data_IF_453463326799
#
_entry.id   IF_453463326799
#
_cell.length_a   1.000
_cell.length_b   1.000
_cell.length_c   1.000
_cell.angle_alpha   90.00
_cell.angle_beta   90.00
_cell.angle_gamma   90.00
#
_symmetry.space_group_name_H-M   'P 1'
#
loop_
_entity.id
_entity.type
_entity.pdbx_description
1 polymer ?
#
# COMPACT_ATOMS: atom_id res chain seq x y z
N UNK A 1 11.73 -16.03 2.94
CA UNK A 1 11.49 -15.42 4.65
C UNK A 1 10.12 -14.87 4.45
N UNK A 2 9.52 -15.89 5.22
CA UNK A 2 8.24 -15.73 5.84
C UNK A 2 7.42 -15.27 7.19
N UNK A 3 6.25 -14.48 7.42
CA UNK A 3 5.69 -14.55 9.00
C UNK A 3 4.54 -15.07 8.95
N UNK A 4 3.96 -15.44 9.59
CA UNK A 4 2.65 -16.25 9.59
C UNK A 4 1.96 -15.59 10.81
N UNK A 5 0.88 -14.80 10.10
CA UNK A 5 -0.09 -13.95 11.08
C UNK A 5 -1.58 -14.25 10.72
N UNK A 6 -1.99 -14.81 11.99
CA UNK A 6 -3.05 -15.91 12.22
C UNK A 6 -3.88 -14.73 12.69
N UNK A 7 -5.59 -14.11 12.50
CA UNK A 7 -6.39 -13.98 12.97
C UNK A 7 -7.57 -14.59 12.87
N UNK A 8 -8.45 -14.68 14.24
CA UNK A 8 -9.39 -15.80 13.43
C UNK A 8 -11.14 -14.51 13.41
N UNK A 9 -11.35 -15.55 12.54
CA UNK A 9 -12.59 -14.46 11.96
C UNK A 9 -13.45 -14.83 12.73
N UNK A 10 -14.16 -13.52 13.72
CA UNK A 10 -15.23 -14.05 14.68
C UNK A 10 -16.44 -13.93 13.82
N UNK A 11 -17.05 -15.26 14.48
CA UNK A 11 -18.68 -15.51 13.94
C UNK A 11 -19.55 -14.25 13.51
N UNK A 12 -19.92 -14.15 12.29
CA UNK A 12 -20.58 -12.87 11.69
C UNK A 12 -22.03 -12.86 11.74
N UNK A 13 -22.72 -14.13 13.10
CA UNK A 13 -23.61 -14.60 13.02
C UNK A 13 -24.91 -13.52 13.92
N UNK A 14 -23.84 -12.70 14.39
CA UNK A 14 -25.20 -12.14 15.37
C UNK A 14 -25.23 -10.36 15.26
N UNK A 15 -25.60 -9.86 14.23
CA UNK A 15 -25.60 -8.64 13.91
C UNK A 15 -26.34 -8.19 12.34
N UNK A 16 -27.56 -8.76 12.30
CA UNK A 16 -28.29 -8.77 11.24
C UNK A 16 -28.80 -7.20 10.66
N UNK A 17 -28.23 -6.17 11.76
CA UNK A 17 -28.84 -4.83 11.35
C UNK A 17 -27.47 -3.70 11.56
N UNK A 18 -26.59 -3.60 11.01
CA UNK A 18 -25.81 -2.58 10.26
C UNK A 18 -25.07 -3.35 9.44
N UNK A 19 -24.90 -2.90 8.41
CA UNK A 19 -24.11 -2.95 6.96
C UNK A 19 -23.37 -1.99 7.05
N UNK A 20 -21.75 -1.81 8.11
CA UNK A 20 -21.36 -1.09 8.29
C UNK A 20 -20.21 -1.82 7.10
N UNK A 21 -19.97 -0.80 6.04
CA UNK A 21 -19.09 -0.91 5.05
C UNK A 21 -17.59 -1.37 5.79
N UNK A 22 -17.62 -2.80 5.85
CA UNK A 22 -16.67 -3.22 6.19
C UNK A 22 -15.18 -3.60 5.24
N UNK A 23 -14.56 -2.61 4.93
CA UNK A 23 -13.39 -2.90 4.12
C UNK A 23 -12.74 -4.05 4.37
N UNK A 24 -12.47 -5.00 3.19
CA UNK A 24 -12.08 -6.43 3.00
C UNK A 24 -10.95 -5.85 3.19
N UNK A 25 -10.01 -7.16 4.19
CA UNK A 25 -8.13 -6.90 4.28
C UNK A 25 -7.85 -5.69 5.65
N UNK A 26 -8.55 -5.03 6.08
CA UNK A 26 -8.42 -4.49 7.30
C UNK A 26 -7.98 -4.91 8.40
N UNK A 27 -8.37 -5.87 8.97
CA UNK A 27 -7.45 -6.66 9.80
C UNK A 27 -6.35 -6.93 9.85
N UNK A 28 -6.12 -7.93 8.67
CA UNK A 28 -4.97 -8.74 8.28
C UNK A 28 -3.55 -7.45 8.32
N UNK A 29 -4.04 -6.37 7.54
CA UNK A 29 -3.28 -4.90 7.63
C UNK A 29 -3.03 -4.48 8.65
N UNK A 30 -3.40 -4.13 9.45
CA UNK A 30 -3.20 -3.50 10.89
C UNK A 30 -2.73 -4.54 11.88
N UNK A 31 -2.95 -5.84 11.87
CA UNK A 31 -2.10 -6.96 12.84
C UNK A 31 -0.56 -6.78 11.91
N UNK A 32 -0.05 -7.00 11.04
CA UNK A 32 0.63 -7.14 10.33
C UNK A 32 1.35 -5.79 10.56
N UNK A 33 1.19 -4.44 10.04
CA UNK A 33 1.66 -3.09 11.15
C UNK A 33 2.09 -3.48 12.32
N UNK A 34 1.08 -3.91 13.65
CA UNK A 34 1.57 -4.03 14.76
C UNK A 34 3.01 -4.52 14.70
N UNK A 35 2.69 -5.99 14.13
CA UNK A 35 3.73 -7.03 14.51
C UNK A 35 5.53 -6.56 13.77
N UNK A 36 4.88 -5.46 12.75
CA UNK A 36 6.34 -4.62 11.90
C UNK A 36 6.81 -4.00 12.88
N UNK A 37 5.64 -3.17 13.94
CA UNK A 37 6.11 -1.51 15.11
C UNK A 37 6.77 -2.68 15.88
N UNK A 38 6.90 -3.84 16.46
CA UNK A 38 7.47 -4.23 17.79
C UNK A 38 8.81 -5.05 17.47
N UNK A 39 8.98 -5.58 16.24
CA UNK A 39 10.16 -6.24 15.25
C UNK A 39 11.09 -5.34 15.35
N UNK A 40 10.69 -4.22 14.90
CA UNK A 40 11.37 -2.70 14.44
C UNK A 40 12.22 -2.12 15.95
N UNK A 41 11.21 -2.45 16.93
CA UNK A 41 11.83 -2.26 18.04
C UNK A 41 12.94 -3.08 19.10
N UNK A 42 12.66 -4.36 18.58
CA UNK A 42 13.24 -5.29 18.82
C UNK A 42 14.85 -5.35 17.98
N UNK A 43 14.73 -5.13 16.95
CA UNK A 43 15.67 -5.27 16.25
C UNK A 43 15.65 -4.22 14.76
N UNK A 44 15.64 -2.84 14.82
CA UNK A 44 15.98 -1.89 14.15
C UNK A 44 16.33 -1.85 12.34
N UNK A 45 15.83 -2.10 11.64
CA UNK A 45 16.29 -2.10 10.28
C UNK A 45 15.56 -1.32 8.97
N UNK A 46 16.54 -1.15 8.26
CA UNK A 46 15.99 -0.14 7.09
C UNK A 46 15.34 -1.05 6.31
N UNK A 47 14.30 -0.36 5.86
CA UNK A 47 13.04 -1.25 4.76
C UNK A 47 12.09 -0.32 4.19
N UNK A 48 11.62 -1.12 3.52
CA UNK A 48 9.85 -0.08 2.58
C UNK A 48 8.96 -1.35 3.10
N UNK A 49 7.60 -0.82 3.80
CA UNK A 49 6.48 -1.68 3.43
C UNK A 49 5.75 -1.85 2.43
N UNK A 50 4.81 -2.85 0.97
CA UNK A 50 4.22 -2.30 0.49
C UNK A 50 3.36 -3.74 0.92
N UNK A 51 2.14 -3.24 0.88
CA UNK A 51 0.75 -3.78 0.72
C UNK A 51 0.31 -4.35 -0.60
N UNK A 52 0.65 -5.85 -0.81
CA UNK A 52 0.42 -6.47 -2.06
C UNK A 52 -0.85 -7.25 -1.69
N UNK A 53 -1.84 -6.87 -2.49
CA UNK A 53 -2.61 -8.02 -2.48
C UNK A 53 -2.67 -9.12 -3.42
N UNK A 54 -3.03 -10.41 -3.00
CA UNK A 54 -3.16 -11.49 -3.44
C UNK A 54 -3.74 -11.92 -5.12
N UNK A 55 -4.62 -11.04 -5.21
CA UNK A 55 -5.53 -11.28 -6.61
C UNK A 55 -5.10 -9.98 -7.50
N UNK A 56 -3.80 -9.67 -7.38
CA UNK A 56 -3.15 -8.35 -8.13
C UNK A 56 -2.00 -8.82 -8.91
N UNK A 57 -1.81 -8.48 -10.07
CA UNK A 57 -0.47 -8.90 -10.73
C UNK A 57 0.95 -7.74 -10.62
N UNK A 58 1.81 -8.68 -10.48
CA UNK A 58 3.01 -7.14 -10.27
C UNK A 58 4.33 -7.97 -10.69
N UNK A 59 4.60 -6.39 -11.79
CA UNK A 59 6.40 -6.66 -12.34
C UNK A 59 7.23 -6.89 -11.17
N UNK A 60 8.07 -7.67 -11.54
CA UNK A 60 9.61 -7.72 -10.85
C UNK A 60 10.08 -5.99 -10.85
N UNK A 61 10.30 -5.70 -11.94
CA UNK A 61 11.01 -4.02 -12.02
C UNK A 61 9.88 -3.21 -11.10
N UNK A 62 9.23 -3.43 -10.95
CA UNK A 62 8.24 -2.63 -9.47
C UNK A 62 9.26 -2.41 -8.31
N UNK A 63 9.68 -4.05 -8.02
CA UNK A 63 9.97 -3.77 -6.47
C UNK A 63 11.85 -3.37 -6.59
N UNK A 64 12.47 -3.69 -7.89
CA UNK A 64 13.98 -3.81 -8.31
C UNK A 64 14.26 -2.16 -8.23
N UNK A 65 13.12 -1.39 -8.74
CA UNK A 65 13.75 -0.19 -9.48
C UNK A 65 12.73 0.69 -8.52
N UNK A 66 11.53 0.89 -8.28
CA UNK A 66 11.35 1.69 -7.46
C UNK A 66 10.68 1.22 -5.89
N UNK A 67 9.94 0.82 -5.44
CA UNK A 67 9.72 0.17 -4.27
C UNK A 67 11.01 0.36 -3.34
N UNK A 68 11.84 -0.05 -3.68
CA UNK A 68 13.03 -0.01 -2.62
C UNK A 68 14.13 0.91 -2.06
N UNK A 69 14.00 2.07 -3.07
CA UNK A 69 14.52 2.98 -3.51
C UNK A 69 13.31 4.63 -2.38
N UNK A 70 12.06 3.75 -2.32
CA UNK A 70 11.32 5.07 -1.22
C UNK A 70 11.71 4.76 -0.17
N UNK A 71 11.63 6.54 0.26
CA UNK A 71 12.43 6.76 1.47
C UNK A 71 11.39 7.78 2.51
N UNK A 72 10.25 8.09 2.06
CA UNK A 72 8.57 8.09 2.87
C UNK A 72 7.34 7.39 2.04
N UNK A 73 7.18 8.34 1.29
CA UNK A 73 6.21 7.67 0.43
C UNK A 73 6.17 7.45 -0.80
N UNK A 74 5.87 6.29 -2.04
CA UNK A 74 5.72 5.94 -3.21
C UNK A 74 4.80 5.95 -3.52
N UNK A 75 4.12 6.65 -4.64
CA UNK A 75 3.51 6.21 -5.37
C UNK A 75 3.34 6.50 -6.84
N UNK A 76 2.88 5.71 -7.23
CA UNK A 76 2.41 5.46 -9.06
C UNK A 76 1.37 4.63 -9.83
N UNK A 77 0.94 4.67 -11.10
CA UNK A 77 0.21 4.48 -11.48
C UNK A 77 0.14 2.94 -11.71
N UNK A 78 -1.94 2.40 -11.48
CA UNK A 78 -2.18 0.91 -11.47
C UNK A 78 -2.96 1.01 -12.05
N UNK A 79 -2.99 -0.24 -13.07
CA UNK A 79 -3.82 -0.32 -14.42
C UNK A 79 -4.80 -1.34 -13.76
N UNK A 80 -6.16 -1.12 -14.51
CA UNK A 80 -6.91 -1.51 -14.20
C UNK A 80 -8.12 -1.66 -12.86
N UNK A 81 -8.04 -0.64 -12.27
CA UNK A 81 -7.88 -0.23 -11.21
C UNK A 81 -9.91 1.05 -10.95
N UNK A 82 -10.78 1.14 -10.89
CA UNK A 82 -11.18 2.07 -10.16
C UNK A 82 -12.45 1.71 -11.26
N UNK A 83 -12.82 0.96 -12.32
CA UNK A 83 -13.11 1.20 -13.48
C UNK A 83 -12.47 1.91 -14.67
N UNK A 84 -10.99 1.99 -14.23
CA UNK A 84 -10.27 2.63 -15.42
C UNK A 84 -9.36 1.73 -16.01
N UNK A 85 -8.98 2.30 -17.25
CA UNK A 85 -7.43 1.22 -17.79
C UNK A 85 -6.51 1.78 -16.69
N UNK A 86 -6.15 2.70 -16.48
CA UNK A 86 -5.22 3.25 -15.57
C UNK A 86 -5.45 4.23 -14.43
N UNK A 87 -5.29 4.38 -13.24
CA UNK A 87 -5.25 5.40 -12.42
C UNK A 87 -3.95 5.69 -11.86
N UNK A 88 -3.18 7.36 -12.04
CA UNK A 88 -2.21 7.50 -11.65
C UNK A 88 -1.80 8.71 -11.01
N UNK A 89 -1.17 9.36 -10.33
CA UNK A 89 -0.79 10.71 -9.66
C UNK A 89 -0.87 11.81 -11.14
N UNK A 90 -0.85 12.90 -10.83
CA UNK A 90 -0.62 13.70 -11.45
C UNK A 90 0.79 14.33 -10.72
N UNK A 91 1.82 14.43 -11.95
CA UNK A 91 2.83 15.07 -11.62
C UNK A 91 3.61 16.31 -12.42
N UNK A 92 3.75 17.30 -11.81
CA UNK A 92 4.66 18.90 -12.44
C UNK A 92 5.49 17.83 -12.24
N UNK A 93 5.72 18.32 -13.59
CA UNK A 93 7.49 18.47 -13.91
C UNK A 93 8.06 19.96 -14.17
N UNK A 94 9.25 20.15 -13.11
CA UNK A 94 9.43 20.88 -12.63
C UNK A 94 10.16 21.69 -13.79
N UNK A 95 9.97 21.49 -14.94
CA UNK A 95 10.58 22.54 -16.55
C UNK A 95 9.68 23.05 -16.57
N UNK A 96 8.32 22.88 -15.90
CA UNK A 96 7.11 23.95 -16.73
C UNK A 96 7.06 25.24 -15.90
N UNK A 97 7.86 25.65 -14.65
CA UNK A 97 8.51 26.51 -13.78
C UNK A 97 9.11 27.58 -14.28
N UNK A 98 10.34 26.98 -14.99
CA UNK A 98 10.83 28.31 -15.14
C UNK A 98 10.77 29.12 -17.08
N UNK A 99 9.84 29.00 -17.44
CA UNK A 99 9.36 29.63 -18.46
C UNK A 99 8.27 30.86 -18.01
N UNK A 100 7.72 30.93 -17.35
CA UNK A 100 6.96 31.75 -16.31
C UNK A 100 7.17 33.12 -15.68
N UNK A 101 8.13 32.70 -15.49
CA UNK A 101 8.86 34.37 -14.74
C UNK A 101 10.37 35.06 -15.37
N UNK A 102 9.92 35.03 -16.67
CA UNK A 102 10.54 35.93 -17.75
C UNK A 102 9.55 36.97 -18.58
N UNK A 103 9.07 38.17 -17.86
CA UNK A 103 7.82 38.81 -18.46
C UNK A 103 8.30 40.36 -17.28
#
# INVERSE_FOLDING_TARGET
MHTYLYHHKENENNNKTKKKHRMKGWRPRALAIDWLRNAQKAHPSKGVVYFADDDNSYDARLFNDFIRNVKRVGVWAVGLVGGALVEAPEVLLEQHRRSATKK
#
